data_IF_418970203603
#
_entry.id   IF_418970203603
#
_cell.length_a   1.000
_cell.length_b   1.000
_cell.length_c   1.000
_cell.angle_alpha   90.00
_cell.angle_beta   90.00
_cell.angle_gamma   90.00
#
_symmetry.space_group_name_H-M   'P 1'
#
loop_
_entity.id
_entity.type
_entity.pdbx_description
1 polymer ?
#
# COMPACT_ATOMS: atom_id res chain seq x y z
N UNK A 1 10.15 -3.42 -14.49
CA UNK A 1 9.86 -5.23 -13.75
C UNK A 1 8.28 -5.62 -14.39
N UNK A 2 7.27 -4.77 -14.30
CA UNK A 2 5.65 -4.91 -14.94
C UNK A 2 5.76 -5.01 -16.22
N UNK A 3 6.55 -4.08 -17.09
CA UNK A 3 6.42 -3.93 -18.13
C UNK A 3 7.23 -5.12 -18.93
N UNK A 4 8.21 -5.93 -18.45
CA UNK A 4 9.03 -7.09 -18.97
C UNK A 4 7.73 -8.13 -18.36
N UNK A 5 6.95 -8.24 -17.66
CA UNK A 5 6.19 -9.06 -17.40
C UNK A 5 5.08 -9.37 -18.29
N UNK A 6 4.20 -7.82 -18.47
CA UNK A 6 3.23 -7.44 -19.35
C UNK A 6 3.93 -7.80 -20.78
N UNK A 7 4.67 -7.80 -21.19
CA UNK A 7 5.73 -8.28 -22.68
C UNK A 7 5.36 -10.01 -22.99
N UNK A 8 5.24 -10.57 -22.00
CA UNK A 8 5.35 -12.28 -21.64
C UNK A 8 3.93 -12.41 -21.74
N UNK A 9 3.11 -11.74 -20.67
CA UNK A 9 1.60 -12.77 -19.96
C UNK A 9 0.81 -11.69 -20.91
N UNK A 10 0.98 -10.24 -20.98
CA UNK A 10 0.16 -9.68 -21.53
C UNK A 10 -0.42 -8.58 -20.64
N UNK A 11 -1.40 -7.46 -20.96
CA UNK A 11 -1.81 -5.81 -20.08
C UNK A 11 -3.04 -6.27 -19.38
N UNK A 12 -4.12 -7.75 -19.23
CA UNK A 12 -4.93 -7.70 -18.94
C UNK A 12 -4.88 -7.85 -17.55
N UNK A 13 -6.19 -7.45 -16.92
CA UNK A 13 -6.24 -7.29 -15.38
C UNK A 13 -5.43 -8.80 -14.27
N UNK A 14 -6.02 -9.41 -15.28
CA UNK A 14 -5.56 -11.03 -14.43
C UNK A 14 -3.73 -10.84 -14.84
N UNK A 15 -3.56 -10.70 -15.87
CA UNK A 15 -2.05 -11.10 -16.26
C UNK A 15 -1.14 -9.59 -15.38
N UNK A 16 -1.43 -8.92 -15.37
CA UNK A 16 -0.97 -7.73 -14.20
C UNK A 16 -1.01 -7.98 -12.98
N UNK A 17 -2.05 -9.02 -12.50
CA UNK A 17 -2.21 -8.84 -11.13
C UNK A 17 -1.53 -10.26 -10.79
N UNK A 18 -1.03 -10.92 -11.67
CA UNK A 18 -0.49 -12.49 -11.75
C UNK A 18 1.31 -12.00 -10.96
N UNK A 19 1.58 -10.83 -11.73
CA UNK A 19 2.87 -10.71 -10.82
C UNK A 19 3.79 -10.20 -9.72
N UNK A 20 2.61 -9.68 -8.81
CA UNK A 20 2.25 -9.34 -7.10
C UNK A 20 1.78 -10.76 -6.57
N UNK A 21 1.43 -11.35 -7.54
CA UNK A 21 0.58 -13.03 -6.54
C UNK A 21 1.58 -13.63 -6.65
N UNK A 22 2.37 -14.20 -7.31
CA UNK A 22 4.09 -14.98 -7.95
C UNK A 22 4.82 -14.40 -6.85
N UNK A 23 4.97 -13.15 -6.51
CA UNK A 23 6.00 -12.67 -5.44
C UNK A 23 5.34 -12.88 -4.15
N UNK A 24 4.09 -12.61 -3.89
CA UNK A 24 3.45 -12.70 -2.45
C UNK A 24 3.64 -14.76 -2.26
N UNK A 25 3.79 -15.25 -3.35
CA UNK A 25 3.63 -17.13 -2.78
C UNK A 25 5.57 -17.30 -2.99
N UNK A 26 6.02 -16.23 -3.80
CA UNK A 26 7.92 -16.63 -3.48
C UNK A 26 8.40 -15.68 -2.21
N UNK A 27 7.12 -15.05 -0.97
CA UNK A 27 7.11 -15.07 0.10
C UNK A 27 7.53 -15.86 1.32
N UNK A 28 6.21 -16.84 1.20
CA UNK A 28 5.82 -17.47 2.23
C UNK A 28 7.08 -19.03 2.54
N UNK A 29 7.78 -19.15 1.03
CA UNK A 29 9.14 -20.09 2.18
C UNK A 29 10.31 -18.89 2.57
N UNK A 30 10.43 -17.80 2.41
CA UNK A 30 11.29 -16.95 2.93
C UNK A 30 10.64 -16.15 4.54
N UNK A 31 9.27 -16.29 4.50
CA UNK A 31 8.80 -16.28 5.83
C UNK A 31 9.06 -17.16 6.85
N UNK A 32 8.90 -18.65 6.24
CA UNK A 32 8.87 -19.56 6.96
C UNK A 32 10.45 -19.43 7.22
N UNK A 33 11.79 -19.32 6.74
CA UNK A 33 12.94 -19.38 6.89
C UNK A 33 13.21 -18.70 7.69
N UNK A 34 12.39 -16.84 7.76
CA UNK A 34 12.43 -15.81 8.87
C UNK A 34 12.21 -15.52 10.35
N UNK A 35 10.73 -17.04 9.86
CA UNK A 35 10.27 -17.77 11.38
C UNK A 35 11.83 -18.65 12.23
N UNK A 36 12.17 -19.55 11.46
CA UNK A 36 13.32 -19.87 12.01
C UNK A 36 14.07 -19.57 12.59
N UNK A 37 14.38 -18.06 12.39
CA UNK A 37 15.50 -17.53 12.75
C UNK A 37 15.15 -16.29 14.07
N UNK A 38 14.39 -16.52 14.40
CA UNK A 38 13.67 -15.76 15.54
C UNK A 38 13.34 -16.78 16.75
N UNK A 39 13.44 -18.01 16.82
CA UNK A 39 13.87 -18.87 18.07
C UNK A 39 15.06 -19.15 17.67
N UNK A 40 15.75 -20.34 18.80
CA UNK A 40 16.40 -20.82 19.26
C UNK A 40 15.92 -22.54 19.08
N UNK A 41 14.71 -22.82 19.93
CA UNK A 41 14.24 -24.07 19.74
C UNK A 41 12.98 -24.26 19.17
N UNK A 42 12.67 -25.20 18.78
CA UNK A 42 11.51 -25.09 17.89
C UNK A 42 11.33 -24.67 16.79
N UNK A 43 12.74 -24.23 15.87
CA UNK A 43 13.08 -23.75 14.51
C UNK A 43 11.48 -24.08 13.45
N UNK A 44 11.13 -24.85 13.30
CA UNK A 44 10.52 -25.60 12.35
C UNK A 44 8.90 -24.97 12.46
N UNK A 45 8.40 -25.09 14.07
CA UNK A 45 7.19 -24.25 14.47
C UNK A 45 7.08 -23.06 14.60
N UNK A 46 8.40 -22.24 14.39
CA UNK A 46 8.09 -20.75 14.21
C UNK A 46 7.91 -20.36 13.28
N UNK A 47 8.67 -21.13 12.29
CA UNK A 47 9.01 -20.98 10.73
C UNK A 47 7.24 -21.25 9.85
N UNK A 48 6.81 -22.17 10.37
CA UNK A 48 5.30 -22.84 9.69
C UNK A 48 4.47 -20.94 10.53
N UNK A 49 4.88 -20.88 11.93
CA UNK A 49 3.35 -20.21 12.53
C UNK A 49 4.21 -18.63 11.86
N UNK A 50 5.39 -18.01 11.50
CA UNK A 50 5.40 -16.98 10.49
C UNK A 50 4.86 -17.07 8.82
N UNK A 51 5.09 -18.39 8.72
CA UNK A 51 4.21 -18.59 7.18
C UNK A 51 2.95 -18.50 6.77
N UNK A 52 1.58 -19.25 8.03
CA UNK A 52 0.76 -19.29 8.34
C UNK A 52 0.27 -17.68 8.44
N UNK A 53 0.64 -17.44 9.37
CA UNK A 53 0.72 -15.85 9.60
C UNK A 53 0.88 -15.26 8.09
N UNK A 54 1.17 -15.25 7.36
CA UNK A 54 2.10 -14.04 6.07
C UNK A 54 0.57 -14.52 5.36
N UNK A 55 0.40 -16.22 5.22
CA UNK A 55 -0.25 -16.55 4.03
C UNK A 55 -1.85 -16.45 4.33
N UNK A 56 -2.28 -16.27 5.37
CA UNK A 56 -3.67 -15.71 6.05
C UNK A 56 -3.85 -14.27 6.32
N UNK A 57 -3.06 -13.41 6.36
CA UNK A 57 -2.89 -11.97 6.48
C UNK A 57 -3.67 -11.29 5.53
N UNK A 58 -4.87 -10.67 5.56
CA UNK A 58 -5.29 -9.41 4.80
C UNK A 58 -4.32 -9.13 3.89
N UNK A 59 -3.60 -8.33 4.77
CA UNK A 59 -2.51 -7.05 3.82
C UNK A 59 -1.86 -8.33 3.16
N UNK A 60 -1.09 -9.03 3.43
CA UNK A 60 -0.24 -9.89 2.29
C UNK A 60 -0.97 -10.50 1.13
N UNK A 61 -2.88 -11.18 1.21
CA UNK A 61 -3.57 -11.58 0.27
C UNK A 61 -3.79 -10.04 -0.63
N UNK A 62 -4.34 -9.21 -0.03
CA UNK A 62 -4.40 -7.79 -0.61
C UNK A 62 -3.52 -7.30 -1.70
N UNK A 63 -2.05 -7.20 -1.39
CA UNK A 63 -1.30 -6.83 -1.67
C UNK A 63 -0.15 -7.72 -2.84
N UNK A 64 -0.79 -9.17 -2.68
CA UNK A 64 -0.57 -10.08 -3.62
C UNK A 64 -1.50 -10.12 -4.92
N UNK A 65 -2.74 -9.59 -4.84
CA UNK A 65 -3.74 -8.99 -5.51
C UNK A 65 -3.37 -7.93 -6.51
N UNK A 66 -2.98 -6.58 -5.90
CA UNK A 66 -3.11 -4.95 -6.36
C UNK A 66 -1.58 -5.11 -7.21
N UNK A 67 -1.61 -4.26 -8.29
CA UNK A 67 -0.60 -4.27 -8.89
C UNK A 67 0.38 -3.30 -8.38
N UNK A 68 0.85 -3.17 -7.41
CA UNK A 68 1.85 -2.19 -6.84
C UNK A 68 2.60 -2.72 -6.34
N UNK A 69 3.79 -2.65 -5.77
CA UNK A 69 5.52 -2.73 -5.66
C UNK A 69 4.96 -3.35 -3.62
N UNK A 70 4.11 -3.49 -3.01
CA UNK A 70 4.21 -3.89 -1.59
C UNK A 70 4.78 -5.22 -1.52
N UNK A 71 4.30 -6.36 -1.93
CA UNK A 71 4.49 -7.49 -2.01
C UNK A 71 6.31 -7.32 -2.28
N UNK A 72 6.96 -7.20 -3.31
CA UNK A 72 8.30 -6.77 -3.57
C UNK A 72 8.90 -6.31 -2.26
N UNK A 73 8.31 -4.99 -1.05
CA UNK A 73 8.88 -4.88 0.12
C UNK A 73 8.83 -5.70 0.88
N UNK A 74 8.08 -6.43 1.39
CA UNK A 74 7.61 -7.52 2.34
C UNK A 74 8.85 -8.53 1.79
N UNK A 75 8.98 -9.51 0.33
CA UNK A 75 9.82 -10.10 0.03
C UNK A 75 11.50 -9.86 0.10
N UNK A 76 11.66 -8.47 0.38
CA UNK A 76 12.75 -7.78 0.20
C UNK A 76 13.40 -7.92 1.94
N UNK A 77 12.36 -7.53 2.46
CA UNK A 77 12.82 -7.28 3.69
C UNK A 77 12.88 -8.37 4.67
N UNK A 78 12.30 -9.47 3.87
CA UNK A 78 12.79 -11.07 4.31
C UNK A 78 13.86 -11.62 4.28
N UNK A 79 14.29 -11.12 2.74
CA UNK A 79 15.80 -11.23 2.44
C UNK A 79 16.78 -11.18 3.42
N UNK A 80 16.46 -9.51 3.32
CA UNK A 80 17.25 -9.14 4.11
C UNK A 80 17.37 -9.29 5.68
N UNK A 81 16.41 -9.86 6.05
CA UNK A 81 16.20 -10.81 7.64
C UNK A 81 17.42 -11.55 7.47
N UNK A 82 17.26 -12.52 6.45
CA UNK A 82 18.38 -13.19 6.45
C UNK A 82 19.07 -13.32 6.10
N UNK A 83 19.73 -12.57 5.17
CA UNK A 83 20.80 -11.68 5.30
C UNK A 83 22.01 -11.66 6.77
N UNK A 84 21.44 -10.66 6.74
CA UNK A 84 21.99 -9.98 8.40
C UNK A 84 21.68 -11.14 9.28
N UNK A 85 21.17 -11.99 9.34
CA UNK A 85 21.37 -13.14 10.42
C UNK A 85 22.56 -14.05 9.71
N UNK A 86 22.11 -14.55 8.61
CA UNK A 86 23.25 -15.18 8.17
C UNK A 86 24.91 -14.14 8.35
N UNK A 87 25.12 -13.24 8.17
CA UNK A 87 26.57 -12.08 8.71
C UNK A 87 26.48 -12.44 10.21
N UNK A 88 25.61 -12.36 11.02
CA UNK A 88 25.97 -12.71 12.66
C UNK A 88 26.92 -14.31 12.53
N UNK A 89 26.49 -14.82 12.14
CA UNK A 89 27.45 -16.72 12.02
C UNK A 89 28.61 -16.64 11.47
N UNK A 90 28.93 -15.93 9.99
CA UNK A 90 29.99 -15.81 9.39
C UNK A 90 30.17 -14.71 8.55
N UNK A 91 30.84 -13.41 8.42
CA UNK A 91 30.89 -12.25 7.99
C UNK A 91 31.40 -13.01 6.83
N UNK A 92 31.04 -12.49 5.32
CA UNK A 92 31.65 -13.18 3.91
C UNK A 92 31.10 -11.62 3.08
N UNK A 93 31.83 -11.39 1.81
CA UNK A 93 32.00 -10.22 0.85
C UNK A 93 30.73 -10.55 0.44
N UNK A 94 30.10 -12.33 -0.28
CA UNK A 94 28.89 -12.72 -0.89
C UNK A 94 27.84 -11.90 0.23
N UNK A 95 27.78 -12.31 1.40
CA UNK A 95 26.80 -11.36 2.32
C UNK A 95 26.47 -10.09 2.02
N UNK A 96 28.06 -9.31 2.35
CA UNK A 96 27.70 -7.40 1.71
C UNK A 96 27.19 -7.38 0.43
N UNK A 97 27.79 -7.77 -0.30
CA UNK A 97 26.94 -8.04 -1.68
C UNK A 97 25.60 -7.73 -1.94
N UNK A 98 25.17 -8.95 -1.24
CA UNK A 98 23.91 -9.29 -1.10
C UNK A 98 23.26 -8.36 -0.07
N UNK A 99 23.69 -7.93 1.29
CA UNK A 99 22.70 -6.63 1.92
C UNK A 99 22.97 -5.48 0.63
N UNK A 100 24.10 -4.48 -0.14
CA UNK A 100 23.64 -3.90 -1.22
C UNK A 100 23.32 -3.92 -1.93
N UNK A 101 22.72 -5.45 -2.74
CA UNK A 101 21.76 -5.52 -3.69
C UNK A 101 20.42 -5.39 -3.39
N UNK A 102 19.89 -5.82 -1.93
CA UNK A 102 18.64 -5.48 -1.18
C UNK A 102 18.55 -4.83 -0.53
N UNK A 103 19.46 -3.71 -0.01
CA UNK A 103 19.65 -2.47 -0.34
C UNK A 103 18.60 -1.23 -1.12
N UNK A 104 19.68 -1.65 -2.29
CA UNK A 104 19.04 -0.92 -3.53
C UNK A 104 18.04 -1.62 -4.14
N UNK A 105 17.32 -2.46 -4.02
CA UNK A 105 16.10 -3.10 -4.70
C UNK A 105 15.42 -2.62 -3.77
N UNK A 106 15.41 -2.48 -2.69
CA UNK A 106 13.93 -1.26 -0.98
C UNK A 106 14.31 -0.35 -1.26
N UNK A 107 15.23 0.62 -1.69
CA UNK A 107 15.65 1.90 -2.20
C UNK A 107 14.35 2.46 -3.79
N UNK A 108 15.18 1.21 -4.63
CA UNK A 108 14.37 1.62 -6.12
C UNK A 108 12.54 1.27 -6.07
N UNK A 109 12.32 0.22 -4.89
CA UNK A 109 11.20 -0.32 -4.83
C UNK A 109 9.99 0.85 -4.76
N UNK A 110 10.42 1.14 -3.00
CA UNK A 110 10.06 2.70 -2.54
C UNK A 110 10.84 3.55 -1.25
N UNK A 111 10.61 4.68 -1.27
CA UNK A 111 11.01 5.45 -0.46
C UNK A 111 11.00 5.50 0.44
N UNK A 112 9.77 5.04 1.48
CA UNK A 112 9.46 4.19 2.85
C UNK A 112 10.62 3.42 3.75
N UNK A 113 11.35 2.97 2.69
CA UNK A 113 12.68 1.67 2.84
C UNK A 113 13.60 2.48 2.93
N UNK A 114 13.61 4.25 3.24
CA UNK A 114 14.94 4.25 3.45
C UNK A 114 14.12 5.03 5.55
N UNK A 115 14.07 5.07 5.97
CA UNK A 115 13.12 4.59 7.62
C UNK A 115 13.85 3.41 7.59
N UNK A 116 13.82 2.24 7.47
CA UNK A 116 13.98 1.11 7.61
C UNK A 116 15.51 0.99 7.82
N UNK A 117 15.91 1.72 6.50
CA UNK A 117 17.82 1.53 6.39
C UNK A 117 18.25 2.36 7.13
N UNK A 118 17.40 3.47 7.64
CA UNK A 118 18.33 4.56 8.40
C UNK A 118 18.10 3.63 9.78
N UNK A 119 17.27 3.25 10.41
CA UNK A 119 17.06 2.36 11.43
C UNK A 119 18.07 1.49 12.02
N UNK A 120 18.10 0.52 10.85
CA UNK A 120 19.30 -0.60 10.73
C UNK A 120 20.52 0.01 10.93
N UNK A 121 21.04 1.33 10.27
CA UNK A 121 22.11 1.55 9.91
C UNK A 121 22.55 1.91 11.21
N UNK A 122 21.67 3.35 12.08
CA UNK A 122 22.04 3.57 13.36
C UNK A 122 22.30 2.41 14.62
N UNK A 123 21.08 1.30 13.92
CA UNK A 123 21.49 -0.09 15.15
C UNK A 123 22.97 -0.55 14.56
N UNK A 124 23.25 -0.44 13.64
CA UNK A 124 24.64 -0.52 13.44
C UNK A 124 26.15 0.40 13.52
N UNK A 125 25.97 1.20 13.85
CA UNK A 125 26.56 2.42 13.90
C UNK A 125 27.04 1.69 15.69
N UNK A 126 25.65 2.18 16.16
CA UNK A 126 25.70 1.63 17.82
C UNK A 126 26.39 0.23 18.20
N UNK A 127 26.56 -0.44 17.23
CA UNK A 127 27.09 -1.75 17.08
C UNK A 127 28.38 -1.72 17.25
N UNK A 128 28.94 -0.36 16.55
CA UNK A 128 30.54 -0.15 16.27
C UNK A 128 30.67 0.23 17.80
N UNK A 129 30.41 0.91 18.80
CA UNK A 129 30.54 0.77 20.45
C UNK A 129 31.02 -0.73 20.90
N UNK A 130 30.86 -2.05 20.33
CA UNK A 130 30.68 -2.93 21.15
C UNK A 130 31.25 -4.25 20.34
N UNK A 131 32.47 -4.59 20.99
CA UNK A 131 33.00 -5.53 20.31
C UNK A 131 32.70 -6.44 19.36
N UNK A 132 31.94 -7.52 20.64
CA UNK A 132 31.03 -8.60 19.86
C UNK A 132 30.39 -8.41 18.75
N UNK A 133 29.84 -6.67 18.33
CA UNK A 133 29.29 -6.64 17.03
C UNK A 133 29.76 -5.56 16.22
N UNK A 134 30.69 -5.14 16.60
CA UNK A 134 31.88 -4.23 15.85
C UNK A 134 32.01 -5.09 14.57
N UNK A 135 32.32 -6.44 14.48
CA UNK A 135 32.89 -6.91 13.26
C UNK A 135 31.07 -7.06 12.26
N UNK A 136 30.26 -7.23 12.70
CA UNK A 136 28.80 -7.51 11.75
C UNK A 136 28.38 -6.24 11.74
N UNK A 137 28.49 -5.11 12.37
CA UNK A 137 28.12 -3.48 12.65
C UNK A 137 28.99 -2.99 10.73
N UNK A 138 30.39 -3.41 11.04
CA UNK A 138 31.57 -3.05 10.00
C UNK A 138 31.00 -3.69 8.65
N UNK A 139 30.95 -5.19 8.52
CA UNK A 139 30.18 -5.17 7.26
C UNK A 139 28.43 -5.30 6.54
N UNK A 140 27.97 -4.90 7.85
CA UNK A 140 26.79 -4.34 7.15
C UNK A 140 26.50 -3.15 7.12
N UNK A 141 27.23 -2.47 7.37
CA UNK A 141 27.56 -0.53 7.45
C UNK A 141 28.21 -0.70 5.61
N UNK A 142 29.29 -1.53 5.65
CA UNK A 142 29.50 -1.50 3.79
C UNK A 142 28.69 -1.93 2.92
N UNK A 143 27.98 -3.12 3.65
CA UNK A 143 26.82 -3.35 2.43
C UNK A 143 25.37 -2.48 2.00
N UNK A 144 24.88 -1.85 3.35
CA UNK A 144 24.01 -0.80 3.27
C UNK A 144 24.51 0.49 2.30
N UNK A 145 26.02 1.18 2.62
CA UNK A 145 26.98 1.78 1.78
C UNK A 145 26.73 1.65 0.36
N UNK A 146 27.12 0.70 -0.33
CA UNK A 146 27.06 0.14 -1.20
C UNK A 146 25.29 -0.05 -2.40
N UNK A 147 24.28 -0.25 -1.33
CA UNK A 147 23.27 -0.05 -1.89
C UNK A 147 23.08 1.12 -1.87
N UNK A 148 23.40 2.16 -0.59
CA UNK A 148 23.12 3.20 -1.17
C UNK A 148 23.71 4.45 -2.26
N UNK A 149 25.00 3.66 -2.58
CA UNK A 149 25.87 4.38 -3.83
C UNK A 149 25.06 4.27 -4.95
N UNK A 150 24.41 3.24 -5.38
CA UNK A 150 23.52 2.96 -6.44
C UNK A 150 22.29 3.58 -6.50
N UNK A 151 21.90 4.15 -5.70
CA UNK A 151 20.90 5.43 -5.35
C UNK A 151 21.00 6.72 -6.32
N UNK A 152 22.44 6.96 -5.53
CA UNK A 152 23.32 8.32 -6.24
C UNK A 152 22.50 9.03 -7.73
N UNK A 153 22.65 8.06 -8.63
CA UNK A 153 21.93 8.60 -9.52
C UNK A 153 20.82 9.23 -9.81
N UNK A 154 19.49 8.52 -9.29
CA UNK A 154 18.20 8.68 -9.05
C UNK A 154 17.43 9.86 -8.02
N UNK A 155 19.29 10.11 -7.08
CA UNK A 155 18.73 11.67 -5.91
C UNK A 155 18.05 12.48 -6.81
N UNK A 156 18.17 12.82 -8.06
CA UNK A 156 17.73 14.37 -8.58
C UNK A 156 16.05 14.12 -8.62
N UNK A 157 15.62 13.05 -9.07
CA UNK A 157 14.40 12.72 -9.15
C UNK A 157 13.57 12.57 -8.31
N UNK A 158 14.36 11.77 -6.77
CA UNK A 158 14.03 11.74 -5.49
C UNK A 158 13.16 13.39 -5.13
N UNK A 159 14.42 14.19 -4.91
CA UNK A 159 14.56 15.42 -4.90
C UNK A 159 13.44 16.10 -5.99
N UNK A 160 13.36 16.19 -6.94
CA UNK A 160 11.96 16.81 -7.58
C UNK A 160 10.68 16.10 -7.53
N UNK A 161 10.68 15.00 -7.46
CA UNK A 161 9.35 14.14 -6.75
C UNK A 161 8.70 14.40 -5.06
N UNK A 162 10.12 14.73 -4.11
CA UNK A 162 9.96 15.10 -3.15
C UNK A 162 8.93 16.71 -3.21
N UNK A 163 9.46 17.36 -3.86
CA UNK A 163 9.21 19.21 -4.11
C UNK A 163 7.99 18.99 -4.72
N UNK A 164 7.26 18.32 -5.87
CA UNK A 164 6.50 18.81 -6.50
C UNK A 164 5.53 18.03 -6.88
N UNK A 165 5.72 16.31 -6.48
CA UNK A 165 4.59 15.38 -6.67
C UNK A 165 4.15 14.84 -5.42
N UNK A 166 5.18 15.21 -4.13
CA UNK A 166 4.52 14.64 -3.08
C UNK A 166 3.57 13.49 -3.08
N UNK A 167 2.43 13.61 -2.12
CA UNK A 167 1.45 12.89 -2.07
C UNK A 167 0.06 13.28 -1.48
N UNK A 168 -0.36 14.42 -1.66
CA UNK A 168 -1.16 15.37 -1.67
C UNK A 168 -3.17 14.60 -1.81
N UNK A 169 -2.91 13.28 -1.98
CA UNK A 169 -4.50 12.84 -1.34
C UNK A 169 -4.72 12.05 -0.61
N UNK A 170 -4.01 12.55 0.24
CA UNK A 170 -3.35 11.63 2.33
C UNK A 170 -2.73 12.92 2.90
N UNK A 171 -3.09 12.85 4.21
CA UNK A 171 -2.48 13.49 5.41
C UNK A 171 -1.42 13.10 6.08
N UNK A 172 -0.46 13.84 6.86
CA UNK A 172 0.86 13.53 7.04
C UNK A 172 0.53 12.51 8.54
N UNK A 173 1.48 11.30 8.22
CA UNK A 173 1.04 10.65 9.59
C UNK A 173 1.02 11.05 10.90
N UNK A 174 0.20 10.57 11.43
CA UNK A 174 -0.24 11.04 12.71
C UNK A 174 0.40 10.01 13.89
N UNK A 175 0.00 9.97 15.22
CA UNK A 175 0.49 9.09 16.40
C UNK A 175 -0.13 8.01 16.02
N UNK A 176 -1.67 7.70 15.36
CA UNK A 176 -2.19 6.83 15.49
C UNK A 176 -2.01 5.68 14.23
N UNK A 177 -1.12 6.95 13.28
CA UNK A 177 -0.25 5.44 12.53
C UNK A 177 0.00 4.21 12.70
N UNK A 178 0.98 3.62 13.94
CA UNK A 178 1.02 2.85 14.33
C UNK A 178 -0.12 1.65 14.73
N UNK A 179 -1.07 2.45 15.46
CA UNK A 179 -2.76 1.53 15.79
C UNK A 179 -3.05 1.14 14.36
N UNK A 180 -3.22 1.63 13.33
CA UNK A 180 -3.96 1.91 12.51
C UNK A 180 -2.91 0.77 11.31
N UNK A 181 -1.80 0.87 11.67
CA UNK A 181 -0.76 -0.14 10.56
C UNK A 181 -1.04 -1.49 11.20
N UNK A 182 -1.09 -1.72 12.68
CA UNK A 182 -1.52 -2.98 12.81
C UNK A 182 -2.96 -3.59 12.80
N UNK A 183 -3.91 -2.85 12.84
CA UNK A 183 -5.44 -3.11 12.37
C UNK A 183 -5.00 -3.09 10.75
N UNK A 184 -4.50 -2.56 9.96
CA UNK A 184 -4.65 -3.06 8.17
C UNK A 184 -3.87 -4.08 8.03
N UNK A 185 -3.19 -4.85 8.53
CA UNK A 185 -1.82 -5.90 8.57
C UNK A 185 -3.25 -7.33 8.74
N UNK A 186 -4.13 -6.57 9.82
CA UNK A 186 -4.95 -7.46 10.62
C UNK A 186 -6.51 -7.65 9.81
N UNK A 187 -6.34 -6.90 8.68
CA UNK A 187 -7.98 -6.82 7.82
C UNK A 187 -8.85 -5.65 7.80
N UNK A 188 -8.34 -4.74 8.50
CA UNK A 188 -8.48 -3.37 8.22
C UNK A 188 -9.76 -3.14 9.84
N UNK A 189 -10.86 -1.64 9.52
CA UNK A 189 -11.79 -1.67 10.05
C UNK A 189 -12.75 -2.72 10.29
N UNK A 190 -12.74 -3.77 9.90
CA UNK A 190 -13.99 -5.13 9.70
C UNK A 190 -13.81 -5.61 11.20
N UNK A 191 -15.08 -5.86 11.71
CA UNK A 191 -15.02 -6.44 13.05
C UNK A 191 -14.26 -7.99 13.23
N UNK A 192 -13.97 -8.78 12.14
CA UNK A 192 -12.83 -9.73 12.38
C UNK A 192 -11.44 -8.92 12.36
N UNK A 193 -11.65 -8.34 11.84
CA UNK A 193 -9.72 -7.72 11.44
C UNK A 193 -9.45 -7.03 12.23
N UNK A 194 -10.27 -5.99 13.81
CA UNK A 194 -10.16 -5.77 14.72
C UNK A 194 -9.68 -6.53 15.69
N UNK A 195 -10.50 -7.76 16.05
CA UNK A 195 -10.10 -9.20 16.95
C UNK A 195 -8.89 -9.46 16.16
N UNK A 196 -8.85 -9.87 14.99
CA UNK A 196 -7.17 -10.44 14.60
C UNK A 196 -6.14 -9.64 15.17
N UNK A 197 -6.24 -7.87 14.96
CA UNK A 197 -5.44 -6.89 15.69
C UNK A 197 -5.13 -7.47 17.07
N UNK A 198 -5.98 -7.36 17.83
CA UNK A 198 -6.17 -7.94 19.59
C UNK A 198 -5.29 -8.93 19.72
N UNK A 199 -5.56 -10.21 18.78
CA UNK A 199 -4.92 -11.17 19.10
C UNK A 199 -3.08 -10.89 18.55
N UNK A 200 -2.70 -10.28 17.65
CA UNK A 200 -1.69 -9.84 17.14
C UNK A 200 -0.79 -9.03 18.13
N UNK A 201 -1.55 -8.60 18.73
CA UNK A 201 -1.31 -7.40 20.24
C UNK A 201 -0.43 -7.97 21.01
N UNK A 202 -1.91 -8.74 21.33
CA UNK A 202 -1.63 -9.89 22.53
C UNK A 202 -0.11 -10.56 22.43
N UNK A 203 -0.18 -11.42 21.01
CA UNK A 203 0.87 -11.90 20.93
C UNK A 203 2.52 -11.15 20.85
N UNK A 204 2.42 -10.04 20.53
CA UNK A 204 3.46 -9.08 20.41
C UNK A 204 3.91 -8.57 21.74
N UNK A 205 2.67 -8.29 22.70
CA UNK A 205 2.97 -8.05 23.68
C UNK A 205 3.65 -9.70 24.77
N UNK A 206 3.11 -10.51 24.53
CA UNK A 206 3.72 -11.87 24.61
C UNK A 206 5.08 -11.91 24.48
N UNK A 207 5.63 -11.69 23.05
CA UNK A 207 6.95 -11.58 22.22
C UNK A 207 7.70 -11.15 23.46
N UNK A 208 7.17 -9.67 23.52
CA UNK A 208 8.43 -8.75 24.81
C UNK A 208 8.45 -8.60 25.61
N UNK A 209 7.28 -8.99 26.49
CA UNK A 209 7.20 -9.30 28.03
C UNK A 209 6.70 -10.27 28.79
N UNK A 210 5.99 -11.95 27.85
CA UNK A 210 5.75 -13.21 28.17
C UNK A 210 6.40 -13.73 28.21
N UNK A 211 7.31 -14.28 29.70
CA UNK A 211 8.27 -15.38 30.40
C UNK A 211 7.38 -16.40 30.47
N UNK A 212 7.41 -18.03 29.66
CA UNK A 212 6.98 -19.03 30.12
C UNK A 212 7.39 -19.94 31.31
N UNK A 213 6.32 -19.48 32.48
CA UNK A 213 6.69 -20.28 33.81
C UNK A 213 6.47 -22.05 33.63
N UNK A 214 5.17 -22.07 33.18
CA UNK A 214 5.03 -23.81 32.98
C UNK A 214 4.21 -23.91 31.94
N UNK A 215 3.02 -24.94 32.01
CA UNK A 215 2.27 -25.09 30.86
C UNK A 215 0.61 -23.96 31.04
N UNK A 216 0.56 -23.64 32.40
CA UNK A 216 -0.73 -22.59 32.39
C UNK A 216 -0.35 -21.00 32.78
N UNK A 217 1.08 -21.04 33.49
CA UNK A 217 1.57 -19.78 33.75
C UNK A 217 2.31 -18.62 32.69
N UNK A 218 2.49 -17.75 32.96
CA UNK A 218 3.03 -16.56 32.07
C UNK A 218 3.46 -15.80 32.54
N UNK A 219 4.65 -15.25 33.11
CA UNK A 219 5.43 -13.93 33.79
C UNK A 219 5.27 -13.16 32.79
N UNK A 220 4.84 -11.93 33.22
CA UNK A 220 5.34 -10.53 32.49
C UNK A 220 6.45 -10.07 33.48
N UNK A 221 7.73 -10.29 32.47
CA UNK A 221 8.86 -10.28 32.23
C UNK A 221 9.35 -8.17 32.03
N UNK A 222 9.04 -7.07 32.79
CA UNK A 222 8.79 -5.51 32.39
C UNK A 222 10.00 -5.47 31.53
N UNK A 223 11.65 -6.34 32.05
CA UNK A 223 12.85 -5.92 31.33
C UNK A 223 12.74 -6.41 29.87
N UNK A 224 12.15 -6.79 29.16
CA UNK A 224 11.68 -7.06 28.24
C UNK A 224 12.74 -8.55 27.88
N UNK A 225 12.16 -9.12 26.52
CA UNK A 225 12.84 -10.47 26.23
C UNK A 225 13.71 -10.04 24.82
N UNK A 226 14.90 -10.81 25.30
CA UNK A 226 16.10 -10.01 24.68
C UNK A 226 16.37 -10.95 23.50
N UNK A 227 15.25 -11.83 23.11
CA UNK A 227 15.25 -12.58 21.45
C UNK A 227 14.96 -12.06 20.65
N UNK A 228 13.47 -10.93 21.29
CA UNK A 228 12.98 -10.29 19.78
C UNK A 228 12.74 -8.59 20.33
N UNK A 229 13.85 -7.98 21.65
CA UNK A 229 14.16 -6.70 21.22
C UNK A 229 14.34 -6.00 19.86
N UNK A 230 15.46 -6.39 19.32
CA UNK A 230 16.40 -5.93 18.30
C UNK A 230 15.25 -5.42 17.23
N UNK A 231 14.20 -6.98 17.27
CA UNK A 231 13.58 -6.98 15.69
C UNK A 231 12.12 -5.89 16.05
N UNK A 232 11.89 -5.84 17.75
CA UNK A 232 10.49 -4.96 17.54
C UNK A 232 11.25 -3.09 17.56
N UNK A 233 12.25 -3.40 17.88
CA UNK A 233 12.77 -1.42 18.05
C UNK A 233 13.19 -0.92 16.50
N UNK A 234 13.50 -2.22 15.77
CA UNK A 234 13.92 -1.81 13.82
C UNK A 234 12.16 -1.77 13.32
N UNK A 235 11.11 -2.20 13.70
CA UNK A 235 10.06 -2.41 13.74
C UNK A 235 9.08 -0.61 13.46
N UNK A 236 9.47 -0.70 15.18
CA UNK A 236 8.83 0.57 15.76
C UNK A 236 10.05 1.92 15.79
N UNK A 237 11.32 1.60 15.55
CA UNK A 237 12.02 2.94 15.09
C UNK A 237 11.72 3.39 14.02
N UNK A 238 11.31 2.11 12.73
CA UNK A 238 11.17 2.79 11.86
C UNK A 238 9.69 3.45 11.44
N UNK A 239 8.88 2.60 12.14
CA UNK A 239 7.49 3.51 12.10
C UNK A 239 7.72 5.00 12.56
N UNK A 240 8.40 5.20 13.76
CA UNK A 240 8.42 5.96 14.55
C UNK A 240 9.42 7.26 13.69
N UNK A 241 10.39 6.98 13.09
CA UNK A 241 11.07 7.76 12.65
C UNK A 241 10.08 8.39 10.91
N UNK A 242 9.07 7.23 10.92
CA UNK A 242 8.71 7.83 9.54
C UNK A 242 7.30 8.81 9.52
N UNK A 243 6.30 8.29 11.23
CA UNK A 243 5.74 9.46 11.64
C UNK A 243 6.76 10.89 11.72
N UNK A 244 7.76 10.83 12.55
CA UNK A 244 8.73 12.01 12.47
C UNK A 244 8.96 12.66 11.19
N UNK A 245 9.85 11.98 9.99
CA UNK A 245 9.92 12.00 8.77
C UNK A 245 9.03 12.88 8.09
N UNK A 246 7.63 12.50 8.16
CA UNK A 246 6.33 12.50 7.78
C UNK A 246 5.75 13.87 8.03
N UNK A 247 5.93 14.12 9.17
CA UNK A 247 5.43 15.21 10.12
C UNK A 247 6.43 16.80 9.60
N UNK A 248 8.07 15.97 9.82
CA UNK A 248 8.80 17.45 9.14
C UNK A 248 8.91 17.98 8.35
N UNK A 249 8.42 16.64 6.83
CA UNK A 249 8.79 16.83 5.66
C UNK A 249 7.22 17.41 4.86
N UNK A 250 5.89 17.36 5.72
CA UNK A 250 4.31 17.56 5.37
C UNK A 250 4.31 16.52 4.48
N UNK A 251 5.02 15.26 4.52
CA UNK A 251 4.64 13.68 3.44
C UNK A 251 3.57 13.24 4.19
N UNK A 252 2.70 13.18 2.80
CA UNK A 252 1.57 12.01 3.33
C UNK A 252 1.53 10.83 3.59
N UNK A 253 0.93 10.30 4.44
CA UNK A 253 0.92 8.87 4.70
C UNK A 253 0.10 8.38 4.26
N UNK A 254 0.11 6.91 4.05
CA UNK A 254 -0.94 5.61 3.63
C UNK A 254 -0.07 4.23 4.27
N UNK A 255 -0.85 4.27 5.24
CA UNK A 255 -0.54 3.04 5.73
C UNK A 255 0.04 1.30 5.52
N UNK A 256 -0.53 1.47 3.81
CA UNK A 256 0.27 0.27 2.69
C UNK A 256 1.75 0.45 2.76
N UNK A 257 2.51 1.76 3.24
CA UNK A 257 3.61 1.97 3.36
C UNK A 257 4.83 1.31 4.43
N UNK A 258 3.79 0.91 5.46
CA UNK A 258 4.19 0.67 6.56
C UNK A 258 4.81 -1.26 5.90
N UNK A 259 4.41 -1.95 4.81
CA UNK A 259 4.99 -2.72 4.04
C UNK A 259 5.93 -2.89 4.48
N UNK A 260 6.76 -1.99 4.56
CA UNK A 260 8.24 -2.34 4.78
C UNK A 260 8.94 -3.11 6.10
N UNK A 261 7.89 -2.83 7.02
CA UNK A 261 8.18 -3.75 8.42
C UNK A 261 7.35 -4.42 8.97
N UNK A 262 6.05 -5.09 7.70
CA UNK A 262 5.36 -6.43 8.01
C UNK A 262 5.74 -7.47 8.34
N UNK A 263 6.99 -8.11 7.36
CA UNK A 263 7.61 -9.56 7.42
C UNK A 263 8.44 -9.51 8.78
N UNK A 264 8.95 -8.10 9.35
CA UNK A 264 9.76 -7.96 10.48
C UNK A 264 8.80 -7.89 11.92
N UNK A 265 7.27 -7.81 11.31
CA UNK A 265 6.20 -7.24 12.56
C UNK A 265 5.98 -8.88 12.76
N UNK A 266 5.36 -9.39 11.26
CA UNK A 266 5.04 -10.83 11.84
C UNK A 266 5.82 -11.68 12.50
N UNK A 267 7.32 -11.79 12.00
CA UNK A 267 8.01 -12.65 13.02
C UNK A 267 8.19 -12.31 14.44
N UNK A 268 8.02 -11.12 15.11
CA UNK A 268 8.01 -10.61 16.20
C UNK A 268 6.70 -11.09 17.05
N UNK A 269 5.68 -11.56 16.05
CA UNK A 269 4.36 -12.17 16.64
C UNK A 269 4.99 -13.21 16.93
N UNK A 270 5.06 -13.93 15.79
CA UNK A 270 5.25 -14.87 15.69
C UNK A 270 6.00 -15.89 17.12
N UNK A 271 7.30 -15.14 17.19
CA UNK A 271 7.85 -15.83 18.39
C UNK A 271 6.92 -15.08 19.62
N UNK A 272 6.22 -14.37 19.65
CA UNK A 272 5.06 -14.58 20.83
C UNK A 272 4.60 -15.86 21.44
N UNK A 273 4.55 -17.16 20.59
CA UNK A 273 3.64 -17.79 20.69
C UNK A 273 4.74 -18.43 22.46
N UNK A 274 6.13 -18.45 21.67
CA UNK A 274 7.31 -19.45 22.57
C UNK A 274 7.00 -19.14 24.15
N UNK A 275 5.97 -17.76 24.25
CA UNK A 275 5.17 -17.57 26.13
C UNK A 275 4.68 -18.45 26.44
N UNK A 276 4.03 -19.43 25.53
CA UNK A 276 2.94 -20.17 25.86
C UNK A 276 3.85 -21.92 25.24
N UNK A 277 4.03 -22.53 26.82
CA UNK A 277 5.00 -23.77 26.57
C UNK A 277 3.84 -25.31 25.58
N UNK A 278 2.85 -24.91 26.14
CA UNK A 278 1.78 -25.76 25.62
C UNK A 278 1.76 -26.29 23.84
N UNK A 279 2.88 -26.53 23.24
CA UNK A 279 2.44 -26.89 22.02
C UNK A 279 1.45 -27.20 21.21
N UNK A 280 0.22 -27.89 22.27
CA UNK A 280 -1.30 -27.68 21.26
C UNK A 280 -1.38 -26.55 21.52
N UNK A 281 -1.54 -26.00 22.36
CA UNK A 281 -2.15 -24.22 22.81
C UNK A 281 -1.54 -23.65 21.70
N UNK A 282 -0.15 -23.79 21.57
CA UNK A 282 0.58 -22.64 20.25
C UNK A 282 -0.26 -22.67 19.06
N UNK A 283 -0.66 -24.49 18.72
CA UNK A 283 -1.42 -24.72 17.28
C UNK A 283 -2.18 -23.96 17.37
N UNK A 284 -3.24 -24.56 18.34
CA UNK A 284 -4.92 -23.84 18.36
C UNK A 284 -4.55 -22.55 18.03
N UNK A 285 -3.86 -21.69 19.11
CA UNK A 285 -3.86 -20.46 18.93
C UNK A 285 -3.62 -19.93 17.22
N UNK A 286 -2.38 -20.81 16.86
CA UNK A 286 -1.80 -20.00 15.11
C UNK A 286 -3.45 -20.34 14.28
N UNK A 287 -3.65 -21.66 14.61
CA UNK A 287 -4.47 -21.84 13.42
C UNK A 287 -5.43 -20.91 13.87
N UNK A 288 -6.24 -20.85 14.46
CA UNK A 288 -7.26 -19.97 15.38
C UNK A 288 -7.44 -18.67 14.75
N UNK A 289 -5.73 -17.47 14.63
CA UNK A 289 -5.42 -16.55 14.46
C UNK A 289 -5.56 -15.85 12.69
N UNK A 290 -5.35 -17.94 12.24
CA UNK A 290 -5.17 -17.82 10.82
C UNK A 290 -6.49 -17.89 9.96
N UNK A 291 -7.26 -18.76 10.81
CA UNK A 291 -8.35 -18.78 10.41
C UNK A 291 -9.46 -17.55 9.98
N UNK A 292 -9.19 -16.60 11.04
CA UNK A 292 -10.22 -15.29 11.30
C UNK A 292 -9.37 -14.68 10.86
N UNK A 293 -7.69 -15.00 10.07
CA UNK A 293 -7.54 -14.00 9.34
C UNK A 293 -7.95 -13.81 7.83
N UNK A 294 -8.31 -15.25 7.52
CA UNK A 294 -8.44 -15.96 5.96
C UNK A 294 -10.10 -14.90 6.02
N UNK A 295 -11.06 -15.29 7.13
CA UNK A 295 -12.68 -15.18 6.78
C UNK A 295 -12.48 -13.75 7.25
N UNK A 296 -11.55 -12.48 7.65
CA UNK A 296 -11.03 -11.38 7.41
C UNK A 296 -10.86 -10.71 6.44
N UNK A 297 -10.27 -11.29 5.41
CA UNK A 297 -9.62 -11.59 4.15
C UNK A 297 -10.64 -11.93 2.95
N UNK A 298 -11.66 -12.60 3.42
CA UNK A 298 -12.81 -12.88 2.02
C UNK A 298 -13.36 -11.46 1.95
N UNK A 299 -13.17 -10.71 2.29
CA UNK A 299 -14.03 -9.10 1.32
C UNK A 299 -12.88 -8.52 0.61
N UNK A 300 -11.88 -9.29 0.30
CA UNK A 300 -11.64 -9.35 -0.73
C UNK A 300 -12.03 -9.93 -2.31
N UNK A 301 -12.75 -10.85 -2.29
CA UNK A 301 -13.09 -11.95 -2.76
C UNK A 301 -15.15 -10.65 -3.32
N UNK A 302 -15.50 -10.12 -2.41
CA UNK A 302 -17.02 -9.55 -2.82
C UNK A 302 -16.59 -8.02 -3.11
N UNK A 303 -15.63 -7.34 -2.40
CA UNK A 303 -15.50 -6.07 -2.80
C UNK A 303 -14.45 -6.15 -4.22
N UNK A 304 -15.14 -5.54 -5.27
CA UNK A 304 -14.47 -5.19 -6.81
C UNK A 304 -13.62 -3.60 -6.17
N UNK A 305 -12.41 -3.85 -7.47
CA UNK A 305 -11.20 -2.83 -7.03
C UNK A 305 -12.33 -1.06 -8.33
N UNK A 306 -12.81 -1.56 -9.01
CA UNK A 306 -13.43 0.16 -9.61
C UNK A 306 -14.85 -0.42 -10.73
N UNK A 307 -15.54 0.57 -10.52
CA UNK A 307 -17.27 0.78 -10.97
C UNK A 307 -16.38 0.82 -12.28
N UNK A 308 -15.62 1.24 -12.89
CA UNK A 308 -15.76 1.86 -13.69
C UNK A 308 -15.86 0.88 -15.63
N UNK A 309 -16.00 -0.22 -15.57
CA UNK A 309 -16.83 -1.30 -15.99
C UNK A 309 -18.02 -0.96 -16.15
N UNK A 310 -18.81 -0.99 -15.40
CA UNK A 310 -20.21 -0.59 -15.58
C UNK A 310 -20.24 1.07 -16.14
N UNK A 311 -19.59 1.63 -15.73
CA UNK A 311 -19.63 3.76 -16.02
C UNK A 311 -19.42 2.95 -18.10
N UNK A 312 -18.06 2.64 -17.92
CA UNK A 312 -17.66 2.41 -19.39
C UNK A 312 -18.66 1.44 -20.33
N UNK A 313 -18.99 0.80 -19.81
CA UNK A 313 -20.65 -0.09 -20.63
C UNK A 313 -21.33 0.94 -20.96
N UNK A 314 -22.13 1.68 -20.08
CA UNK A 314 -22.86 2.50 -20.20
C UNK A 314 -22.78 3.58 -21.26
N UNK A 315 -21.70 4.20 -21.00
CA UNK A 315 -21.16 5.37 -22.26
C UNK A 315 -21.22 4.70 -23.39
N UNK A 316 -20.53 3.41 -23.20
CA UNK A 316 -20.40 2.67 -24.82
C UNK A 316 -21.60 2.45 -25.32
N UNK A 317 -22.91 1.98 -25.03
CA UNK A 317 -24.06 2.02 -25.18
C UNK A 317 -25.03 2.95 -25.96
N UNK A 318 -24.72 4.09 -25.12
CA UNK A 318 -25.29 5.38 -24.89
C UNK A 318 -25.14 6.54 -26.20
N UNK A 319 -23.66 6.84 -25.79
CA UNK A 319 -22.65 7.75 -26.52
C UNK A 319 -22.83 7.89 -28.01
N UNK A 320 -23.16 8.92 -28.71
CA UNK A 320 -23.00 9.03 -30.22
C UNK A 320 -21.69 9.70 -30.50
N UNK A 321 -21.04 10.20 -31.76
CA UNK A 321 -20.16 10.47 -32.25
C UNK A 321 -20.54 11.98 -31.66
N UNK A 322 -18.93 12.36 -31.01
CA UNK A 322 -18.92 14.35 -31.38
C UNK A 322 -19.55 14.32 -29.55
N UNK A 323 -19.93 13.16 -28.52
CA UNK A 323 -20.27 13.61 -27.50
C UNK A 323 -19.17 13.60 -26.65
N UNK A 324 -19.14 14.36 -25.18
CA UNK A 324 -18.10 14.70 -24.69
C UNK A 324 -18.20 14.04 -23.12
N UNK A 325 -17.24 12.65 -22.69
CA UNK A 325 -16.75 12.28 -21.44
C UNK A 325 -15.99 13.80 -20.55
N UNK A 326 -16.35 13.98 -19.25
CA UNK A 326 -15.65 14.75 -18.47
C UNK A 326 -15.57 14.18 -17.13
N UNK A 327 -14.17 14.30 -16.88
CA UNK A 327 -14.05 13.60 -15.60
C UNK A 327 -13.89 14.57 -14.46
N UNK A 328 -14.20 14.36 -13.22
CA UNK A 328 -13.69 15.10 -11.81
C UNK A 328 -13.96 13.98 -10.51
N UNK A 329 -13.11 14.10 -10.27
CA UNK A 329 -11.90 14.35 -10.05
C UNK A 329 -10.86 13.93 -11.57
N UNK A 330 -9.98 13.96 -11.86
CA UNK A 330 -9.51 13.14 -12.78
C UNK A 330 -8.94 12.22 -12.66
N UNK A 331 -8.72 11.72 -11.99
CA UNK A 331 -8.34 11.04 -11.27
C UNK A 331 -9.17 9.56 -11.17
N UNK A 332 -10.67 9.49 -11.61
CA UNK A 332 -11.18 8.60 -12.20
C UNK A 332 -10.96 8.26 -13.98
N UNK A 333 -10.62 9.48 -14.36
CA UNK A 333 -9.92 9.43 -15.89
C UNK A 333 -9.42 8.23 -16.36
N UNK A 334 -8.64 7.56 -15.72
CA UNK A 334 -7.65 6.23 -16.43
C UNK A 334 -8.22 5.55 -16.40
N UNK A 335 -9.06 4.86 -15.22
CA UNK A 335 -10.11 3.76 -14.92
C UNK A 335 -11.10 3.48 -16.52
N UNK A 336 -11.79 4.73 -16.40
CA UNK A 336 -13.08 4.70 -17.11
C UNK A 336 -12.37 4.97 -18.62
N UNK A 337 -11.53 5.56 -19.18
CA UNK A 337 -10.94 5.90 -20.43
C UNK A 337 -10.27 4.35 -21.03
N UNK A 338 -9.88 3.63 -20.20
CA UNK A 338 -9.49 2.21 -20.69
C UNK A 338 -10.37 1.32 -21.70
N UNK A 339 -11.79 1.48 -20.38
CA UNK A 339 -12.83 0.48 -20.98
C UNK A 339 -13.90 1.48 -21.86
N UNK A 340 -14.55 2.73 -21.82
CA UNK A 340 -14.84 3.30 -23.11
C UNK A 340 -13.97 2.85 -24.65
N UNK A 341 -14.52 2.63 -25.45
CA UNK A 341 -14.43 1.87 -27.17
C UNK A 341 -15.20 3.44 -27.91
N UNK A 342 -16.20 3.92 -27.20
CA UNK A 342 -16.94 4.97 -28.04
C UNK A 342 -16.27 5.98 -28.77
N UNK A 343 -16.22 6.39 -30.16
CA UNK A 343 -15.88 7.73 -30.42
C UNK A 343 -16.12 9.30 -29.96
N UNK A 344 -16.17 9.29 -28.19
CA UNK A 344 -15.97 10.34 -27.88
C UNK A 344 -14.59 11.41 -27.41
N UNK A 345 -15.27 12.42 -27.40
CA UNK A 345 -13.90 13.22 -26.98
C UNK A 345 -13.73 12.99 -25.20
N UNK A 346 -12.56 13.02 -24.81
CA UNK A 346 -12.74 12.26 -23.15
C UNK A 346 -11.77 13.13 -22.60
N UNK A 347 -12.16 14.23 -21.78
CA UNK A 347 -11.41 15.48 -20.89
C UNK A 347 -11.44 15.44 -19.53
N UNK A 348 -10.44 15.74 -18.97
CA UNK A 348 -10.41 16.00 -17.79
C UNK A 348 -10.40 17.44 -16.76
N UNK A 349 -11.09 17.65 -15.57
CA UNK A 349 -11.06 18.77 -14.86
C UNK A 349 -9.58 18.76 -13.66
N UNK A 350 -8.92 19.40 -14.01
CA UNK A 350 -9.12 20.95 -14.34
C UNK A 350 -8.31 21.13 -15.61
N UNK A 351 -8.04 20.26 -16.33
CA UNK A 351 -6.75 20.35 -17.23
C UNK A 351 -7.25 20.56 -18.66
N UNK A 352 -8.30 20.00 -18.81
CA UNK A 352 -8.77 19.95 -19.90
C UNK A 352 -8.14 19.06 -20.89
N UNK A 353 -7.17 18.06 -20.32
CA UNK A 353 -6.51 17.49 -20.87
C UNK A 353 -6.31 15.71 -20.77
N UNK A 354 -5.75 14.44 -21.60
CA UNK A 354 -6.39 13.71 -21.72
C UNK A 354 -6.11 12.64 -20.71
N UNK A 355 -7.20 11.82 -20.32
CA UNK A 355 -7.72 11.03 -19.12
C UNK A 355 -6.95 9.96 -18.89
N UNK A 356 -5.43 9.52 -19.82
CA UNK A 356 -5.03 8.68 -20.05
C UNK A 356 -3.93 8.01 -18.63
N UNK A 357 -3.45 9.69 -17.99
CA UNK A 357 -2.75 9.29 -17.15
C UNK A 357 -3.04 10.57 -16.34
N UNK A 358 -2.73 10.43 -14.93
CA UNK A 358 -3.08 11.65 -13.89
C UNK A 358 -1.42 12.28 -13.97
N UNK A 359 -1.53 13.65 -13.86
CA UNK A 359 -0.30 14.25 -14.10
C UNK A 359 -0.44 14.42 -12.43
N UNK A 360 0.81 14.21 -11.57
CA UNK A 360 0.79 14.83 -10.10
C UNK A 360 1.45 15.62 -9.73
N UNK A 361 2.09 16.16 -10.85
CA UNK A 361 3.32 17.32 -10.65
C UNK A 361 2.56 18.94 -10.28
N UNK A 362 2.80 19.43 -9.06
CA UNK A 362 2.03 20.36 -8.55
C UNK A 362 0.65 20.02 -8.28
N UNK A 363 0.16 19.06 -7.89
CA UNK A 363 -1.19 18.77 -8.39
C UNK A 363 -2.35 19.56 -7.48
N UNK A 364 -2.11 19.78 -5.98
CA UNK A 364 -3.08 20.65 -5.25
C UNK A 364 -2.98 21.61 -5.42
N UNK A 365 -1.80 22.49 -5.96
CA UNK A 365 -1.66 23.98 -6.64
C UNK A 365 -2.34 23.85 -7.75
N UNK A 366 -2.20 23.44 -8.80
CA UNK A 366 -3.04 23.37 -9.89
C UNK A 366 -4.88 23.24 -9.60
N UNK A 367 -5.15 21.84 -8.56
CA UNK A 367 -6.38 22.17 -8.67
C UNK A 367 -7.24 23.04 -7.92
N UNK A 368 -6.22 23.60 -6.80
CA UNK A 368 -6.70 24.96 -6.24
C UNK A 368 -6.44 26.54 -7.24
N UNK A 369 -5.94 26.40 -8.03
CA UNK A 369 -5.91 27.61 -9.07
C UNK A 369 -7.22 27.13 -10.18
N UNK A 370 -8.05 25.72 -9.94
CA UNK A 370 -8.53 25.76 -10.87
C UNK A 370 -10.27 26.77 -11.28
N UNK A 371 -10.85 27.38 -12.29
CA UNK A 371 -12.27 27.80 -12.27
C UNK A 371 -12.97 27.07 -13.03
N UNK A 372 -13.87 26.85 -12.14
CA UNK A 372 -14.96 25.67 -12.61
C UNK A 372 -15.90 26.45 -13.75
N UNK A 373 -16.65 27.76 -13.35
CA UNK A 373 -17.12 28.55 -14.66
C UNK A 373 -17.01 28.25 -15.70
N UNK A 374 -15.21 28.62 -15.62
CA UNK A 374 -14.39 28.90 -17.58
C UNK A 374 -14.54 27.40 -17.87
N UNK A 375 -14.71 26.60 -16.70
CA UNK A 375 -14.41 24.54 -17.50
C UNK A 375 -15.64 24.63 -18.04
N UNK A 376 -16.61 24.86 -17.24
CA UNK A 376 -18.31 24.57 -18.08
C UNK A 376 -18.28 25.74 -19.05
N UNK A 377 -18.18 26.58 -18.87
CA UNK A 377 -18.72 27.39 -20.32
C UNK A 377 -17.87 26.95 -21.58
N UNK A 378 -16.45 26.03 -21.81
CA UNK A 378 -15.77 26.15 -22.51
C UNK A 378 -16.25 24.57 -22.60
N UNK A 379 -17.07 23.42 -22.40
CA UNK A 379 -17.65 22.26 -22.20
C UNK A 379 -18.71 22.75 -22.95
N UNK A 380 -19.40 23.78 -22.37
CA UNK A 380 -20.90 24.23 -22.97
C UNK A 380 -20.91 24.72 -24.45
N UNK A 381 -19.58 25.84 -25.13
CA UNK A 381 -19.13 25.74 -26.22
C UNK A 381 -19.17 24.58 -27.34
N UNK A 382 -18.48 23.86 -26.50
CA UNK A 382 -18.20 22.52 -27.20
C UNK A 382 -19.27 21.62 -27.72
N UNK A 383 -19.84 21.35 -26.56
CA UNK A 383 -21.19 20.09 -26.79
C UNK A 383 -22.57 20.64 -27.09
N UNK A 384 -22.94 21.66 -27.79
CA UNK A 384 -24.31 22.60 -27.85
C UNK A 384 -24.85 21.22 -28.47
N UNK A 385 -24.87 20.86 -29.37
CA UNK A 385 -25.34 19.27 -30.19
C UNK A 385 -25.06 18.40 -29.81
N UNK A 386 -24.52 18.15 -28.58
CA UNK A 386 -23.54 16.84 -27.75
C UNK A 386 -24.37 16.38 -26.55
N UNK A 387 -23.83 15.25 -26.24
CA UNK A 387 -24.52 14.75 -24.80
C UNK A 387 -23.13 15.23 -24.15
N UNK A 388 -23.14 15.36 -22.65
CA UNK A 388 -22.35 15.37 -21.53
C UNK A 388 -22.60 14.47 -20.79
N UNK A 389 -21.20 13.32 -20.86
CA UNK A 389 -21.36 12.40 -19.95
C UNK A 389 -20.38 13.22 -18.97
N UNK A 390 -20.90 13.01 -17.86
CA UNK A 390 -20.02 13.47 -16.51
C UNK A 390 -19.68 12.25 -15.47
N UNK A 391 -18.61 12.03 -15.18
CA UNK A 391 -18.28 10.89 -14.52
C UNK A 391 -17.27 11.65 -13.59
N UNK A 392 -18.33 11.56 -12.12
CA UNK A 392 -17.85 12.35 -11.18
C UNK A 392 -17.99 11.43 -9.91
N UNK A 393 -16.98 11.97 -8.31
CA UNK A 393 -17.31 11.24 -7.20
C UNK A 393 -16.67 12.46 -6.42
N UNK A 394 -17.64 12.56 -5.24
CA UNK A 394 -17.06 13.64 -4.14
C UNK A 394 -16.00 13.19 -3.21
N UNK A 395 -15.78 13.75 -2.24
CA UNK A 395 -14.90 13.51 -0.92
C UNK A 395 -13.26 13.78 -1.68
N UNK A 396 -12.73 14.05 -2.79
CA UNK A 396 -11.71 13.87 -3.02
C UNK A 396 -10.37 14.65 -2.40
N UNK A 397 -9.71 14.54 -1.44
CA UNK A 397 -9.06 15.90 -0.16
C UNK A 397 -8.81 17.86 -1.80
N UNK A 398 -7.85 17.29 -2.57
CA UNK A 398 -7.85 18.11 -3.44
C UNK A 398 -8.77 18.70 -4.19
N UNK A 399 -9.66 18.18 -4.75
CA UNK A 399 -10.89 19.05 -5.35
C UNK A 399 -11.67 20.16 -4.29
N UNK A 400 -11.84 19.19 -3.19
CA UNK A 400 -13.13 20.26 -1.76
C UNK A 400 -14.31 19.39 -2.71
N UNK A 401 -14.95 20.51 -3.29
CA UNK A 401 -16.50 20.63 -3.62
C UNK A 401 -16.48 20.71 -4.55
N UNK A 402 -15.60 20.56 -5.81
CA UNK A 402 -15.52 21.47 -7.00
C UNK A 402 -16.06 20.58 -7.82
N UNK A 403 -15.87 19.20 -7.81
CA UNK A 403 -16.76 18.08 -9.05
C UNK A 403 -18.49 17.96 -8.34
N UNK A 404 -18.82 18.42 -6.91
CA UNK A 404 -20.31 18.61 -6.75
C UNK A 404 -20.63 19.72 -7.46
N UNK A 405 -20.21 21.23 -7.10
CA UNK A 405 -19.89 22.31 -8.03
C UNK A 405 -20.32 22.08 -9.43
N UNK A 406 -19.13 21.56 -9.85
CA UNK A 406 -19.59 21.12 -11.44
C UNK A 406 -20.58 20.41 -11.77
N UNK A 407 -21.30 19.56 -10.96
CA UNK A 407 -22.32 18.49 -11.22
C UNK A 407 -23.77 19.90 -11.45
N UNK A 408 -23.83 20.65 -10.47
CA UNK A 408 -24.38 21.84 -10.02
C UNK A 408 -24.50 22.85 -11.14
N UNK A 409 -23.49 23.11 -11.81
CA UNK A 409 -23.24 24.07 -13.30
C UNK A 409 -23.89 23.48 -14.49
N UNK A 410 -23.92 21.58 -14.54
CA UNK A 410 -23.80 21.35 -15.52
C UNK A 410 -25.85 21.07 -15.19
N UNK A 411 -26.06 20.77 -14.26
CA UNK A 411 -27.50 20.89 -14.25
C UNK A 411 -28.62 21.96 -14.31
N UNK A 412 -27.84 23.47 -14.09
CA UNK A 412 -28.55 24.75 -14.02
C UNK A 412 -28.22 24.98 -15.65
N UNK A 413 -27.46 24.54 -16.38
CA UNK A 413 -27.17 25.01 -18.16
C UNK A 413 -27.99 23.46 -18.69
N UNK A 414 -27.99 22.71 -18.01
CA UNK A 414 -29.38 21.38 -18.54
C UNK A 414 -30.03 21.04 -17.45
N UNK A 415 -31.00 21.38 -17.55
CA UNK A 415 -31.88 20.75 -16.46
C UNK A 415 -32.65 19.25 -16.27
N UNK A 416 -32.36 19.14 -17.88
CA UNK A 416 -33.05 17.30 -17.97
C UNK A 416 -31.66 16.42 -18.06
N UNK A 417 -30.41 17.11 -16.99
CA UNK A 417 -29.84 16.12 -16.38
C UNK A 417 -29.84 14.54 -16.00
N UNK A 418 -29.66 13.57 -15.99
CA UNK A 418 -29.94 12.52 -15.07
C UNK A 418 -29.05 11.37 -14.90
N UNK A 419 -28.98 10.93 -13.44
CA UNK A 419 -28.03 9.97 -12.98
C UNK A 419 -28.07 8.91 -13.66
N UNK A 420 -27.08 7.80 -14.72
CA UNK A 420 -26.98 6.91 -15.06
C UNK A 420 -26.12 5.57 -14.15
N UNK A 421 -25.80 6.08 -13.42
CA UNK A 421 -24.65 5.26 -12.38
C UNK A 421 -24.87 6.19 -11.12
N UNK A 422 -25.49 5.07 -10.23
CA UNK A 422 -24.88 5.83 -8.74
C UNK A 422 -23.75 4.88 -8.23
N UNK A 423 -23.07 5.70 -7.28
CA UNK A 423 -21.74 4.94 -6.51
C UNK A 423 -22.34 3.94 -5.95
N UNK A 424 -21.54 2.94 -5.82
CA UNK A 424 -21.58 1.98 -4.83
C UNK A 424 -20.44 1.54 -3.98
N UNK A 425 -20.26 2.01 -2.46
CA UNK A 425 -18.97 2.57 -1.95
C UNK A 425 -19.24 1.04 -1.27
N UNK A 426 -20.15 0.62 -1.17
CA UNK A 426 -19.78 -0.97 -0.23
C UNK A 426 -19.64 -2.38 -1.72
N UNK A 427 -19.89 -2.30 -3.01
CA UNK A 427 -19.26 -3.00 -3.58
C UNK A 427 -18.01 -2.57 -4.42
N UNK A 428 -17.97 -1.25 -4.76
CA UNK A 428 -16.27 -1.17 -5.50
C UNK A 428 -15.62 -0.56 -4.73
N UNK A 429 -13.89 -0.76 -4.65
CA UNK A 429 -13.32 0.74 -3.33
C UNK A 429 -13.20 1.63 -4.47
N UNK A 430 -13.16 1.76 -6.00
CA UNK A 430 -12.92 2.91 -6.62
C UNK A 430 -14.74 3.25 -7.21
N UNK A 431 -15.49 4.08 -6.50
CA UNK A 431 -17.11 3.68 -6.95
C UNK A 431 -16.44 5.21 -7.82
N UNK A 432 -17.89 5.95 -8.87
CA UNK A 432 -18.03 6.52 -9.11
C UNK A 432 -19.33 6.78 -9.34
N UNK A 433 -19.99 8.25 -9.98
CA UNK A 433 -21.11 8.78 -10.69
C UNK A 433 -21.23 8.53 -12.10
N UNK A 434 -22.06 8.51 -12.81
CA UNK A 434 -21.95 8.67 -14.02
C UNK A 434 -23.56 9.63 -14.19
N UNK A 435 -23.59 10.88 -15.13
CA UNK A 435 -24.89 11.39 -14.96
C UNK A 435 -24.80 11.99 -16.41
N UNK A 436 -25.67 11.66 -17.10
CA UNK A 436 -25.96 12.61 -18.34
C UNK A 436 -26.27 13.28 -18.71
N UNK A 437 -25.84 14.41 -19.33
CA UNK A 437 -26.50 15.36 -19.63
C UNK A 437 -27.20 15.70 -21.15
N UNK A 438 -28.37 15.31 -21.43
CA UNK A 438 -28.29 15.32 -23.04
C UNK A 438 -28.63 16.57 -23.68
N UNK A 439 -28.16 16.59 -25.15
CA UNK A 439 -28.25 17.89 -26.02
C UNK A 439 -29.79 18.39 -26.01
N UNK A 440 -30.15 19.91 -26.08
CA UNK A 440 -30.94 20.72 -25.73
C UNK A 440 -31.19 20.30 -27.28
N UNK A 441 -32.53 19.24 -27.32
CA UNK A 441 -33.44 19.77 -28.49
C UNK A 441 -33.85 21.01 -29.08
N UNK A 442 -33.41 21.68 -30.07
CA UNK A 442 -34.36 22.81 -30.36
C UNK A 442 -35.17 22.77 -31.07
N UNK A 443 -36.61 22.79 -29.99
CA UNK A 443 -37.67 22.94 -30.55
C UNK A 443 -37.79 23.93 -31.50
N UNK A 444 -37.76 23.06 -32.95
CA UNK A 444 -37.82 24.15 -34.19
C UNK A 444 -39.43 24.69 -34.45
N UNK A 445 -39.56 25.84 -33.90
CA UNK A 445 -40.90 26.66 -33.66
C UNK A 445 -41.05 27.11 -34.77
#
# INVERSE_FOLDING_TARGET
>A
LLHYWMSIFGSSSIATRALPGVIGVLTLPVSYKCGTLVSKVNKAEFGISAMLLVAASPFAIYYSTDVRMYSLLVLFTGIGMILFHSLTKRPSIIKVLGIGVITSLLLYSHYWSLYLIAIIGASLVGGLFYEKYRKISVYGLIGIGIGCLTFIPWLPTFIYQSKHTGTPWAQPASPTAIVQTITQFAGGNSVVGRLVAIFLLLLLLFAIFGAPIDKYRVEIDLKTRSGVRYLVSIVFGTLALAIVGGYVSKSAFSVRYTAVVFLLFICAVAFGLSSLKSRQVRQCFIIGVSLLSLVASSVNIYTDRSESAIVGNTINKMAKPGDIVVYCPDQLGPAVYRVVTANVMQVVFPTFGSPKFVDWVDYQKRNESANIVTFVNRIEAMASNHNVFYVWEEGYLTFGVDCETMAGEFQAWRPSGNVLVEDQPTRYYEHEHLTIYPAQIKSSK
#
